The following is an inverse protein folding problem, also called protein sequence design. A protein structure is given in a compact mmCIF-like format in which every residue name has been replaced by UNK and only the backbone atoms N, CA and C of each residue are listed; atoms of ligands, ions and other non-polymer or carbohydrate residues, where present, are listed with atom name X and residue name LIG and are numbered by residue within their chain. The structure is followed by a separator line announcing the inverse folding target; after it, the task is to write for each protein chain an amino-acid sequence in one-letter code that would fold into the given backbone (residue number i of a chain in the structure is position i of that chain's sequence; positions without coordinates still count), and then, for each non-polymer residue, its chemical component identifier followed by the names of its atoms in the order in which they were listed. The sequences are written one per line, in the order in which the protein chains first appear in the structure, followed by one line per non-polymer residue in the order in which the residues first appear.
data_IF_334230171583
#
_entry.id   IF_334230171583
#
_cell.length_a   1.000
_cell.length_b   1.000
_cell.length_c   1.000
_cell.angle_alpha   90.00
_cell.angle_beta   90.00
_cell.angle_gamma   90.00
#
_symmetry.space_group_name_H-M   'P 1'
#
loop_
_entity.id
_entity.type
_entity.pdbx_description
1 polymer ?
#
# COMPACT_ATOMS: atom_id res chain seq x y z
N UNK A 1 4.28 -20.36 -10.94
CA UNK A 1 5.30 -19.45 -10.13
C UNK A 1 4.05 -18.31 -11.09
N UNK A 2 4.14 -16.81 -10.47
CA UNK A 2 3.77 -15.79 -10.72
C UNK A 2 4.30 -14.82 -11.81
N UNK A 3 4.32 -14.40 -12.77
CA UNK A 3 5.37 -13.52 -13.47
C UNK A 3 5.12 -12.51 -12.94
N UNK A 4 4.58 -11.73 -12.37
CA UNK A 4 3.60 -10.59 -11.85
C UNK A 4 2.85 -10.06 -10.78
N UNK A 5 2.69 -9.08 -10.37
CA UNK A 5 1.47 -8.78 -9.12
C UNK A 5 0.93 -7.56 -9.43
N UNK A 6 -0.49 -7.49 -9.17
CA UNK A 6 -1.95 -6.28 -9.50
C UNK A 6 -2.00 -6.35 -8.30
N UNK A 7 -1.79 -5.23 -7.63
CA UNK A 7 -2.23 -4.95 -6.00
C UNK A 7 -3.03 -3.38 -5.68
N UNK A 8 -4.26 -4.06 -5.63
CA UNK A 8 -5.62 -3.03 -5.59
C UNK A 8 -5.74 -2.25 -4.98
N UNK A 9 -4.58 -1.49 -3.95
CA UNK A 9 -4.53 -0.58 -3.17
C UNK A 9 -5.50 -1.07 -1.79
N UNK A 10 -5.89 0.31 -0.83
CA UNK A 10 -6.60 0.29 0.74
C UNK A 10 -5.55 -0.72 1.31
N UNK A 11 -4.63 0.07 1.71
CA UNK A 11 -3.43 -0.08 2.85
C UNK A 11 -3.79 0.46 4.27
N UNK A 12 -4.16 1.42 4.47
CA UNK A 12 -4.45 2.26 5.32
C UNK A 12 -6.01 1.93 5.92
N UNK A 13 -5.62 1.34 7.34
CA UNK A 13 -7.01 1.02 7.73
C UNK A 13 -7.87 1.50 7.75
N UNK A 14 -8.68 1.28 8.66
CA UNK A 14 -10.38 2.15 8.62
C UNK A 14 -10.67 3.04 10.01
N UNK A 15 -9.33 3.37 10.80
CA UNK A 15 -9.17 4.28 11.64
C UNK A 15 -8.88 5.79 11.37
N UNK A 16 -9.84 6.22 10.42
CA UNK A 16 -9.48 7.48 9.55
C UNK A 16 -9.09 8.78 10.18
N UNK A 17 -10.33 8.79 11.46
CA UNK A 17 -9.96 9.80 12.53
C UNK A 17 -8.52 9.93 13.11
N UNK A 18 -7.54 8.88 13.03
CA UNK A 18 -6.26 9.18 13.60
C UNK A 18 -5.56 8.65 12.59
N UNK A 19 -5.18 8.96 11.28
CA UNK A 19 -4.63 9.04 9.92
C UNK A 19 -4.07 10.32 9.91
N UNK A 20 -2.22 10.57 9.15
CA UNK A 20 -1.64 11.77 9.19
C UNK A 20 -0.91 11.07 7.73
N UNK A 21 -0.63 12.28 7.07
CA UNK A 21 0.37 12.07 5.82
C UNK A 21 1.53 11.44 5.98
N UNK A 22 1.88 11.35 7.14
CA UNK A 22 3.05 10.94 7.28
C UNK A 22 2.96 9.43 8.09
N UNK A 23 1.75 9.39 8.66
CA UNK A 23 1.18 7.68 9.06
C UNK A 23 1.11 6.78 7.30
N UNK A 24 0.15 7.47 6.14
CA UNK A 24 -0.53 6.65 5.52
C UNK A 24 1.15 6.17 4.48
N UNK A 25 2.14 7.50 4.12
CA UNK A 25 3.77 7.14 3.47
C UNK A 25 4.02 5.78 4.51
N UNK A 26 3.93 6.14 5.80
CA UNK A 26 4.87 5.08 6.54
C UNK A 26 4.05 3.46 6.42
N UNK A 27 2.87 3.67 6.55
CA UNK A 27 2.26 2.20 6.13
C UNK A 27 2.29 1.39 4.23
N UNK A 28 2.40 2.36 3.81
CA UNK A 28 2.22 2.22 2.36
C UNK A 28 3.46 1.53 2.31
N UNK A 29 5.01 2.31 2.57
CA UNK A 29 5.65 2.23 2.27
C UNK A 29 6.24 0.74 2.92
N UNK A 30 5.97 0.06 3.96
CA UNK A 30 5.97 -0.98 4.83
C UNK A 30 5.26 -2.18 4.17
N UNK A 31 4.31 -1.62 3.57
CA UNK A 31 3.62 -2.93 2.44
C UNK A 31 4.29 -3.27 1.43
N UNK A 32 5.00 -2.48 1.00
CA UNK A 32 5.90 -2.35 -0.44
C UNK A 32 6.84 -2.70 -0.04
N UNK A 33 7.83 -3.05 1.07
CA UNK A 33 9.14 -3.30 1.92
C UNK A 33 8.66 -5.17 2.03
N UNK A 34 7.40 -5.38 2.63
CA UNK A 34 7.24 -6.62 2.87
C UNK A 34 6.95 -7.54 1.20
N UNK A 35 6.27 -6.76 0.41
CA UNK A 35 6.28 -7.26 -0.86
C UNK A 35 7.48 -7.37 -1.97
N UNK A 36 8.39 -6.40 -2.03
CA UNK A 36 9.53 -6.57 -2.22
C UNK A 36 10.26 -7.64 -1.45
N UNK A 37 10.49 -8.06 0.18
CA UNK A 37 10.77 -8.90 0.52
C UNK A 37 10.59 -10.34 0.27
N UNK A 38 8.96 -10.69 0.00
CA UNK A 38 8.45 -12.05 -0.28
C UNK A 38 8.57 -12.56 -1.45
N UNK A 39 8.93 -11.55 -2.76
CA UNK A 39 8.34 -11.50 -3.81
C UNK A 39 9.34 -11.28 -4.72
N UNK A 40 11.00 -10.83 -4.23
CA UNK A 40 12.02 -10.65 -4.74
C UNK A 40 11.73 -9.17 -5.85
N UNK A 41 12.52 -9.64 -6.96
CA UNK A 41 12.32 -8.40 -8.07
C UNK A 41 10.88 -8.47 -9.33
N UNK A 42 10.08 -9.13 -8.76
CA UNK A 42 9.06 -9.38 -9.74
C UNK A 42 8.28 -8.52 -9.36
N UNK A 43 7.81 -7.73 -10.88
CA UNK A 43 7.18 -6.49 -11.29
C UNK A 43 5.68 -6.35 -10.53
N UNK A 44 5.31 -5.41 -9.63
CA UNK A 44 4.38 -5.07 -8.68
C UNK A 44 3.95 -3.66 -9.81
N UNK A 45 2.56 -4.01 -10.29
CA UNK A 45 1.51 -3.24 -10.99
C UNK A 45 0.43 -2.53 -9.82
N UNK A 46 0.43 -1.80 -8.97
CA UNK A 46 -0.56 -1.18 -7.90
C UNK A 46 -1.59 -0.34 -8.63
N UNK A 47 -2.46 -0.47 -7.74
CA UNK A 47 -3.57 0.42 -7.91
C UNK A 47 -3.67 1.41 -6.71
N UNK A 48 -4.34 2.52 -6.72
CA UNK A 48 -4.54 3.43 -5.46
C UNK A 48 -5.70 3.45 -5.16
N UNK A 49 -6.33 2.81 -3.90
CA UNK A 49 -7.53 2.79 -3.33
C UNK A 49 -7.81 4.13 -3.11
N UNK A 50 -9.32 4.33 -2.20
CA UNK A 50 -9.64 5.49 -1.69
C UNK A 50 -8.86 5.38 0.02
N UNK A 51 -8.40 4.68 0.78
CA UNK A 51 -7.62 4.91 1.70
C UNK A 51 -6.50 5.39 1.84
N UNK A 52 -5.73 5.40 0.54
CA UNK A 52 -4.60 5.86 0.65
C UNK A 52 -4.48 7.77 0.92
N UNK A 53 -5.24 8.44 0.98
CA UNK A 53 -5.21 9.61 0.52
C UNK A 53 -5.59 10.26 2.32
N UNK A 54 -5.33 11.44 2.76
CA UNK A 54 -5.04 12.38 3.87
C UNK A 54 -5.60 13.82 4.28
N UNK A 55 -6.89 13.66 4.10
CA UNK A 55 -8.13 13.17 4.18
C UNK A 55 -8.66 12.03 3.54
N UNK A 56 -9.48 10.96 4.08
CA UNK A 56 -9.83 9.71 2.97
C UNK A 56 -10.66 10.23 2.46
N UNK A 57 -10.91 9.32 1.02
CA UNK A 57 -11.79 9.76 -0.32
C UNK A 57 -10.86 10.91 -1.04
#
# INVERSE_FOLDING_TARGET
DADYIYYTGDIVDHGEWDTTREGNKAIISKVYKEIKKNFGEKPVYPIIGNHEANPLN
#
